data_IF_699729581065
#
_entry.id   IF_699729581065
#
_cell.length_a   1.000
_cell.length_b   1.000
_cell.length_c   1.000
_cell.angle_alpha   90.00
_cell.angle_beta   90.00
_cell.angle_gamma   90.00
#
_symmetry.space_group_name_H-M   'P 1'
#
loop_
_entity.id
_entity.type
_entity.pdbx_description
1 polymer ?
#
# COMPACT_ATOMS: atom_id res chain seq x y z
N UNK A 1 5.13 23.65 -2.81
CA UNK A 1 6.87 23.50 -2.09
C UNK A 1 5.99 22.66 -0.77
N UNK A 2 4.83 23.25 -0.16
CA UNK A 2 4.72 22.69 1.32
C UNK A 2 3.79 21.21 1.67
N UNK A 3 3.43 20.61 0.38
CA UNK A 3 2.87 19.23 -0.01
C UNK A 3 4.00 18.25 0.34
N UNK A 4 5.37 18.78 -0.21
CA UNK A 4 6.76 17.71 -0.28
C UNK A 4 7.03 17.87 1.03
N UNK A 5 7.35 18.86 1.47
CA UNK A 5 7.31 18.77 3.03
C UNK A 5 6.77 17.89 4.09
N UNK A 6 5.59 18.21 3.87
CA UNK A 6 4.71 17.01 4.89
C UNK A 6 4.69 15.42 4.31
N UNK A 7 5.29 15.20 3.18
CA UNK A 7 5.34 13.99 2.32
C UNK A 7 6.49 13.46 2.95
N UNK A 8 7.41 13.87 2.77
CA UNK A 8 8.67 13.90 3.39
C UNK A 8 9.17 13.70 4.79
N UNK A 9 8.54 14.37 5.65
CA UNK A 9 7.94 14.13 7.48
C UNK A 9 7.38 12.80 7.14
N UNK A 10 6.39 12.45 6.65
CA UNK A 10 5.45 11.27 6.64
C UNK A 10 6.87 10.37 6.65
N UNK A 11 7.01 10.34 5.36
CA UNK A 11 8.29 9.15 4.85
C UNK A 11 9.35 9.19 5.78
N UNK A 12 10.28 10.42 6.80
CA UNK A 12 11.06 10.04 7.77
C UNK A 12 10.60 9.52 9.10
N UNK A 13 9.16 9.78 9.34
CA UNK A 13 8.69 9.82 10.90
C UNK A 13 7.30 9.16 10.79
N UNK A 14 6.58 8.91 10.02
CA UNK A 14 5.61 8.60 10.00
C UNK A 14 4.91 6.81 10.27
N UNK A 15 3.65 6.51 10.58
CA UNK A 15 3.62 5.42 10.75
C UNK A 15 3.46 4.37 9.42
N UNK A 16 2.80 5.76 8.20
CA UNK A 16 2.58 4.89 6.76
C UNK A 16 3.28 4.29 6.07
N UNK A 17 2.45 3.81 4.76
CA UNK A 17 3.72 2.95 3.98
C UNK A 17 5.03 3.36 3.87
N UNK A 18 5.06 4.78 3.35
CA UNK A 18 6.59 5.21 2.81
C UNK A 18 7.25 5.37 3.68
N UNK A 19 7.16 5.27 5.18
CA UNK A 19 7.79 5.11 6.30
C UNK A 19 8.18 3.87 6.63
N UNK A 20 7.64 2.87 6.32
CA UNK A 20 7.36 1.17 6.84
C UNK A 20 8.40 0.86 5.71
N UNK A 21 8.72 1.27 4.48
CA UNK A 21 9.66 1.62 3.40
C UNK A 21 10.80 1.66 3.50
N UNK A 22 10.94 3.33 4.19
CA UNK A 22 11.82 3.72 4.29
C UNK A 22 12.91 3.52 5.58
N UNK A 23 12.75 2.59 6.38
CA UNK A 23 13.36 1.96 7.55
C UNK A 23 13.78 0.95 7.05
N UNK A 24 13.13 0.20 5.92
CA UNK A 24 13.89 -0.56 4.59
C UNK A 24 15.03 0.19 4.00
N UNK A 25 15.15 1.31 3.70
CA UNK A 25 16.57 1.49 3.03
C UNK A 25 15.96 1.50 1.53
N UNK A 26 14.18 2.04 1.36
CA UNK A 26 13.58 2.45 0.02
C UNK A 26 13.45 3.40 0.10
N UNK A 27 14.00 4.38 -0.79
CA UNK A 27 14.22 6.06 -1.30
C UNK A 27 12.85 6.06 -2.11
N UNK A 28 12.95 7.47 -2.53
CA UNK A 28 11.69 7.83 -3.03
C UNK A 28 11.63 7.61 -4.59
N UNK A 29 12.88 7.21 -5.21
CA UNK A 29 12.80 6.76 -6.20
C UNK A 29 12.39 5.34 -6.94
N UNK A 30 12.54 5.15 -6.40
CA UNK A 30 11.65 3.25 -6.21
C UNK A 30 10.88 3.53 -6.04
N UNK A 31 10.00 3.88 -5.43
CA UNK A 31 8.37 4.32 -6.03
C UNK A 31 8.04 5.14 -6.69
N UNK A 32 8.03 6.44 -7.13
CA UNK A 32 7.65 7.20 -8.12
C UNK A 32 8.88 7.54 -9.10
N UNK A 33 10.23 6.64 -9.66
CA UNK A 33 10.60 6.69 -10.21
C UNK A 33 11.81 7.91 -10.34
N UNK A 34 11.95 8.07 -11.81
CA UNK A 34 13.10 9.56 -11.97
C UNK A 34 12.45 10.89 -11.94
N UNK A 35 11.57 10.94 -11.97
CA UNK A 35 11.05 12.57 -11.78
C UNK A 35 10.30 12.80 -10.25
N UNK A 36 10.14 14.25 -10.34
CA UNK A 36 9.07 14.65 -8.94
C UNK A 36 7.61 14.29 -9.48
N UNK A 37 6.71 13.86 -8.27
CA UNK A 37 5.28 13.35 -8.33
C UNK A 37 4.50 15.01 -8.69
N UNK A 38 3.60 14.42 -9.42
CA UNK A 38 3.05 15.83 -9.54
C UNK A 38 1.43 15.71 -8.51
N UNK A 39 1.16 16.91 -7.66
CA UNK A 39 0.33 16.50 -7.10
C UNK A 39 -0.88 15.63 -7.92
N UNK A 40 -1.43 14.47 -6.60
CA UNK A 40 -2.16 13.50 -7.19
C UNK A 40 -1.77 12.54 -8.22
N UNK A 41 -0.41 12.50 -8.31
CA UNK A 41 -0.13 11.23 -8.93
C UNK A 41 0.22 10.27 -8.28
N UNK A 42 0.22 8.87 -8.75
CA UNK A 42 -0.44 7.61 -8.02
C UNK A 42 0.95 6.74 -8.53
N UNK A 43 1.25 5.79 -7.58
CA UNK A 43 2.18 5.03 -8.15
C UNK A 43 1.68 3.70 -8.69
N UNK A 44 2.41 3.50 -9.83
CA UNK A 44 1.54 1.67 -9.92
C UNK A 44 1.98 0.62 -9.98
N UNK A 45 1.07 -0.13 -10.17
CA UNK A 45 1.35 -1.61 -9.45
C UNK A 45 2.50 -2.07 -9.74
N UNK A 46 2.95 -1.92 -11.02
CA UNK A 46 4.33 -2.39 -11.62
C UNK A 46 5.86 -2.25 -10.38
N UNK A 47 5.46 -1.22 -9.86
CA UNK A 47 6.52 -0.63 -9.09
C UNK A 47 6.55 -1.29 -7.18
N UNK A 48 5.08 -1.96 -6.90
CA UNK A 48 5.15 -2.67 -5.79
C UNK A 48 5.79 -4.17 -5.84
N UNK A 49 5.26 -4.66 -7.82
CA UNK A 49 5.95 -6.00 -7.69
C UNK A 49 7.07 -6.01 -8.27
N UNK A 50 7.92 -5.35 -8.71
CA UNK A 50 9.22 -5.44 -8.63
C UNK A 50 9.79 -5.79 -7.18
N UNK A 51 9.51 -5.45 -5.74
CA UNK A 51 9.60 -6.25 -4.82
C UNK A 51 8.90 -7.02 -4.17
N UNK A 52 7.34 -7.34 -4.38
CA UNK A 52 6.64 -7.91 -3.85
C UNK A 52 6.35 -9.27 -4.29
N UNK A 53 6.82 -9.22 -5.46
CA UNK A 53 6.74 -10.51 -6.37
C UNK A 53 5.24 -9.96 -7.48
N UNK A 54 5.13 -11.11 -8.35
CA UNK A 54 3.63 -11.06 -9.29
C UNK A 54 2.41 -11.33 -8.49
N UNK A 55 1.32 -10.98 -8.83
CA UNK A 55 0.05 -10.55 -8.03
C UNK A 55 -0.30 -11.74 -7.96
N UNK A 56 -0.03 -13.24 -8.64
CA UNK A 56 -0.48 -14.20 -8.35
C UNK A 56 0.06 -15.06 -7.06
N UNK A 57 1.66 -14.96 -7.22
CA UNK A 57 1.80 -15.54 -6.37
C UNK A 57 1.89 -14.67 -4.80
N UNK A 58 1.58 -13.70 -4.69
CA UNK A 58 1.28 -12.85 -3.90
C UNK A 58 -0.37 -12.90 -3.05
N UNK A 59 -1.04 -13.17 -4.25
CA UNK A 59 -2.44 -13.58 -3.67
C UNK A 59 -2.11 -15.35 -2.84
N UNK A 60 -1.67 -16.29 -3.59
CA UNK A 60 -1.55 -17.39 -2.57
C UNK A 60 -1.07 -17.74 -1.48
N UNK A 61 0.28 -16.52 -1.46
CA UNK A 61 0.88 -16.04 0.05
C UNK A 61 0.09 -15.62 1.01
N UNK A 62 -0.61 -14.33 0.42
CA UNK A 62 -1.68 -14.01 1.36
C UNK A 62 -3.36 -14.53 1.71
N UNK A 63 -2.92 -16.14 1.05
CA UNK A 63 -4.51 -16.58 1.58
C UNK A 63 -4.67 -16.84 2.92
N UNK A 64 -5.65 -16.51 3.66
CA UNK A 64 -6.42 -16.49 4.66
C UNK A 64 -6.54 -18.11 4.82
N UNK A 65 -6.02 -18.75 6.05
CA UNK A 65 -6.77 -20.02 6.57
C UNK A 65 -7.81 -20.73 6.31
N UNK A 66 -8.59 -19.69 7.25
CA UNK A 66 -10.47 -20.25 7.38
C UNK A 66 -11.27 -19.60 6.73
N UNK A 67 -10.81 -18.51 5.65
CA UNK A 67 -11.82 -18.03 4.80
C UNK A 67 -10.92 -17.73 3.35
N UNK A 68 -10.84 -18.43 2.28
CA UNK A 68 -9.98 -18.45 1.45
C UNK A 68 -11.23 -17.59 0.40
N UNK A 69 -12.38 -17.48 0.53
CA UNK A 69 -13.02 -16.41 -0.01
C UNK A 69 -12.58 -14.87 0.18
N UNK A 70 -11.92 -14.45 1.34
CA UNK A 70 -11.75 -13.25 1.69
C UNK A 70 -10.26 -12.88 1.75
N UNK A 71 -9.60 -13.20 0.41
CA UNK A 71 -8.18 -12.99 0.30
C UNK A 71 -7.87 -11.48 -0.30
N UNK A 72 -7.20 -10.49 0.08
CA UNK A 72 -7.15 -8.79 -0.13
C UNK A 72 -6.71 -9.15 -1.69
N UNK A 73 -5.91 -9.71 -1.72
CA UNK A 73 -5.19 -9.67 -3.20
C UNK A 73 -5.63 -10.97 -4.26
N UNK A 74 -7.23 -11.31 -3.98
CA UNK A 74 -7.70 -11.76 -4.97
C UNK A 74 -9.45 -12.05 -4.63
N UNK A 75 -9.99 -10.66 -5.66
CA UNK A 75 -11.49 -10.86 -4.99
C UNK A 75 -12.12 -10.42 -6.51
N UNK A 76 -13.30 -10.16 -6.39
CA UNK A 76 -14.28 -10.20 -7.01
C UNK A 76 -14.19 -8.57 -7.82
N UNK A 77 -12.95 -7.95 -7.39
CA UNK A 77 -13.24 -6.45 -8.40
C UNK A 77 -11.92 -6.87 -9.01
N UNK A 78 -11.42 -8.21 -9.30
CA UNK A 78 -10.17 -8.20 -10.54
C UNK A 78 -8.92 -7.50 -9.88
N UNK A 79 -8.58 -6.85 -10.93
CA UNK A 79 -6.75 -6.42 -10.72
C UNK A 79 -7.09 -5.08 -10.50
N UNK A 80 -6.94 -4.42 -9.04
CA UNK A 80 -7.19 -3.08 -9.02
C UNK A 80 -6.02 -2.38 -8.31
N UNK A 81 -5.52 -1.41 -8.54
CA UNK A 81 -4.30 -0.62 -7.79
C UNK A 81 -3.89 -1.15 -6.40
N UNK A 82 -2.80 -0.96 -6.55
CA UNK A 82 -2.25 -1.75 -4.86
C UNK A 82 -2.56 -0.20 -4.05
N UNK A 83 -2.18 1.00 -4.74
CA UNK A 83 -2.55 2.26 -3.70
C UNK A 83 -4.07 2.73 -3.53
N UNK A 84 -5.06 1.54 -4.33
CA UNK A 84 -6.35 1.90 -3.16
C UNK A 84 -6.10 1.53 -2.19
N UNK A 85 -5.62 0.38 -1.75
CA UNK A 85 -5.72 0.03 -0.24
C UNK A 85 -4.44 0.46 0.58
N UNK A 86 -3.07 0.14 -0.31
CA UNK A 86 -2.03 0.35 0.60
C UNK A 86 -1.57 2.27 0.16
N UNK A 87 -2.33 3.03 1.27
CA UNK A 87 -1.72 4.35 0.88
C UNK A 87 -0.26 4.55 1.48
N UNK A 88 0.44 5.21 0.12
CA UNK A 88 2.29 5.67 0.76
C UNK A 88 2.23 6.50 1.99
N UNK A 89 1.82 8.05 1.60
CA UNK A 89 2.13 9.27 2.68
C UNK A 89 0.74 9.35 3.34
N UNK A 90 -0.47 8.27 3.47
CA UNK A 90 -1.44 8.61 4.43
C UNK A 90 -1.96 7.18 5.05
N UNK A 91 -2.77 7.28 5.79
CA UNK A 91 -3.34 6.08 6.05
C UNK A 91 -3.79 4.85 5.35
N UNK A 92 -3.07 3.57 5.15
CA UNK A 92 -3.67 2.69 4.42
C UNK A 92 -5.32 2.19 4.92
N UNK A 93 -6.07 1.68 4.34
CA UNK A 93 -7.45 1.53 4.74
C UNK A 93 -7.36 -0.31 3.96
N UNK A 94 -8.36 -1.07 4.10
CA UNK A 94 -9.01 -2.26 3.72
C UNK A 94 -10.42 -1.26 2.73
N UNK A 95 -10.05 -1.66 1.45
CA UNK A 95 -11.03 -1.10 0.64
C UNK A 95 -12.40 -2.20 1.12
N UNK A 96 -11.91 -3.43 1.06
CA UNK A 96 -13.37 -4.26 1.09
C UNK A 96 -14.16 -4.29 2.50
N UNK A 97 -13.56 -3.28 3.43
CA UNK A 97 -14.59 -2.92 4.78
C UNK A 97 -15.62 -1.36 4.47
N UNK A 98 -15.07 -1.61 3.44
CA UNK A 98 -16.61 -0.29 2.96
C UNK A 98 -17.89 -1.21 2.82
N UNK A 99 -17.87 -2.70 2.14
CA UNK A 99 -19.09 -2.97 2.37
C UNK A 99 -19.27 -4.35 3.13
N UNK A 100 -17.94 -4.47 3.56
CA UNK A 100 -17.75 -5.81 4.17
C UNK A 100 -17.36 -6.19 5.58
N UNK A 101 -17.98 -6.59 6.84
CA UNK A 101 -17.76 -6.80 7.96
C UNK A 101 -16.95 -8.27 8.20
N UNK A 102 -15.60 -7.72 7.87
CA UNK A 102 -14.88 -8.67 8.06
C UNK A 102 -13.50 -8.25 8.80
N UNK A 103 -12.93 -9.79 9.77
CA UNK A 103 -11.57 -9.05 10.69
C UNK A 103 -10.25 -8.88 9.61
N UNK A 104 -9.74 -7.92 9.11
CA UNK A 104 -8.82 -7.63 8.10
C UNK A 104 -8.22 -6.48 8.87
N UNK A 105 -6.45 -6.88 8.79
CA UNK A 105 -6.51 -5.70 9.42
C UNK A 105 -4.66 -5.79 8.38
N UNK A 106 -4.60 -4.14 7.90
CA UNK A 106 -3.36 -3.57 7.05
C UNK A 106 -2.14 -3.20 8.00
N UNK A 107 -1.27 -3.24 6.57
CA UNK A 107 -0.16 -2.60 7.32
C UNK A 107 0.05 -1.35 7.30
N UNK A 108 0.17 0.16 8.03
CA UNK A 108 0.32 1.04 7.14
C UNK A 108 -1.21 2.06 7.67
N UNK A 109 -1.93 1.33 8.34
CA UNK A 109 -3.16 1.60 8.86
C UNK A 109 -2.72 2.43 10.07
N UNK A 110 -3.43 3.85 10.71
CA UNK A 110 -3.18 4.77 11.48
C UNK A 110 -3.15 3.18 12.72
N UNK A 111 -2.21 3.31 13.74
CA UNK A 111 -2.05 2.18 14.94
C UNK A 111 -3.32 2.83 15.16
N UNK A 112 -4.50 1.55 15.54
CA UNK A 112 -5.39 1.73 16.45
C UNK A 112 -5.07 2.25 17.56
N UNK A 113 -4.96 3.19 19.04
CA UNK A 113 -4.69 3.05 19.95
C UNK A 113 -5.69 2.25 20.96
#
# INVERSE_FOLDING_TARGET
MDSMKKMFKSWTSSGYMDNLHAVKGIGCTQCHGKGLPKADDTVENSRCLICHGPLEKLAHKTEPKDFKDRNPHKSHLGDIACTVCHKGHAESKVYCLECHKFDMKIKGAAQIK
#
